data_IF_676279745360
#
_entry.id   IF_676279745360
#
_cell.length_a   1.000
_cell.length_b   1.000
_cell.length_c   1.000
_cell.angle_alpha   90.00
_cell.angle_beta   90.00
_cell.angle_gamma   90.00
#
_symmetry.space_group_name_H-M   'P 1'
#
loop_
_entity.id
_entity.type
_entity.pdbx_description
1 polymer ?
#
# COMPACT_ATOMS: atom_id res chain seq x y z
N UNK A 1 -2.02 10.05 -3.35
CA UNK A 1 -2.71 8.54 -3.46
C UNK A 1 -1.84 8.07 -4.85
N UNK A 2 -2.36 6.70 -5.15
CA UNK A 2 -2.15 5.96 -6.27
C UNK A 2 -3.48 5.19 -6.23
N UNK A 3 -4.29 5.14 -7.23
CA UNK A 3 -5.26 4.04 -6.79
C UNK A 3 -4.56 2.54 -7.07
N UNK A 4 -5.63 1.71 -7.24
CA UNK A 4 -5.55 0.39 -6.98
C UNK A 4 -5.82 -0.58 -8.55
N UNK A 5 -4.71 -0.65 -9.27
CA UNK A 5 -4.79 -0.91 -10.40
C UNK A 5 -3.92 -2.32 -10.86
N UNK A 6 -4.61 -3.35 -11.50
CA UNK A 6 -4.13 -4.70 -11.48
C UNK A 6 -2.93 -4.87 -12.75
N UNK A 7 -2.60 -3.37 -13.16
CA UNK A 7 -1.12 -4.23 -14.01
C UNK A 7 0.13 -3.24 -12.95
N UNK A 8 -0.21 -2.94 -11.56
CA UNK A 8 0.84 -2.41 -10.94
C UNK A 8 0.61 -3.55 -9.36
N UNK A 9 1.91 -4.45 -9.64
CA UNK A 9 2.05 -5.42 -8.99
C UNK A 9 3.30 -6.37 -8.75
N UNK A 10 3.42 -7.18 -7.67
CA UNK A 10 4.74 -7.99 -7.72
C UNK A 10 4.70 -9.16 -8.27
N UNK A 11 5.75 -9.75 -8.05
CA UNK A 11 5.71 -10.93 -8.93
C UNK A 11 7.34 -11.46 -8.55
N UNK A 12 7.58 -13.02 -8.43
CA UNK A 12 8.54 -13.68 -7.81
C UNK A 12 8.89 -14.14 -9.55
N UNK A 13 8.27 -14.25 -10.12
CA UNK A 13 8.17 -15.27 -11.02
C UNK A 13 9.40 -15.25 -11.88
N UNK A 14 10.57 -15.69 -12.02
CA UNK A 14 11.26 -15.70 -12.95
C UNK A 14 12.66 -15.22 -12.52
N UNK A 15 12.42 -14.82 -11.18
CA UNK A 15 13.39 -13.86 -10.69
C UNK A 15 14.30 -15.02 -10.02
N UNK A 16 15.69 -14.18 -9.91
CA UNK A 16 16.85 -15.37 -8.80
C UNK A 16 16.78 -15.18 -7.79
N UNK A 17 17.44 -15.79 -6.97
CA UNK A 17 17.36 -15.97 -5.53
C UNK A 17 18.23 -14.93 -5.16
N UNK A 18 18.01 -14.88 -3.77
CA UNK A 18 18.90 -14.25 -2.57
C UNK A 18 19.73 -14.71 -1.93
N UNK A 19 20.74 -14.20 -1.45
CA UNK A 19 21.81 -14.85 -0.93
C UNK A 19 21.60 -15.92 0.28
N UNK A 20 19.77 -15.78 1.17
CA UNK A 20 19.45 -17.09 1.43
C UNK A 20 18.42 -17.94 1.27
N UNK A 21 18.33 -17.85 -0.67
CA UNK A 21 17.37 -18.62 -0.69
C UNK A 21 15.91 -18.28 -1.18
N UNK A 22 15.65 -17.17 -0.92
CA UNK A 22 14.48 -16.06 -1.38
C UNK A 22 14.12 -15.72 -2.84
N UNK A 23 13.16 -15.54 -3.48
CA UNK A 23 13.07 -14.94 -4.81
C UNK A 23 12.87 -13.76 -4.55
N UNK A 24 13.50 -13.46 -5.41
CA UNK A 24 13.73 -11.81 -5.63
C UNK A 24 12.12 -11.08 -6.02
N UNK A 25 11.95 -9.71 -5.42
CA UNK A 25 10.52 -9.17 -5.72
C UNK A 25 11.22 -8.82 -7.03
N UNK A 26 10.03 -9.01 -8.07
CA UNK A 26 10.22 -8.07 -9.22
C UNK A 26 8.78 -7.21 -8.95
N UNK A 27 8.95 -6.25 -9.04
CA UNK A 27 7.80 -4.79 -9.13
C UNK A 27 7.63 -4.26 -10.76
N UNK A 28 6.54 -4.67 -10.48
CA UNK A 28 5.61 -3.61 -12.18
C UNK A 28 4.99 -2.62 -11.54
N UNK A 29 5.32 -1.07 -12.33
CA UNK A 29 4.95 -0.55 -11.67
C UNK A 29 4.66 1.20 -12.53
N UNK A 30 3.98 1.28 -12.50
CA UNK A 30 3.93 2.59 -13.81
C UNK A 30 2.47 3.96 -13.06
N UNK A 31 3.11 5.10 -13.73
CA UNK A 31 2.08 6.07 -12.75
C UNK A 31 1.61 6.56 -13.85
N UNK A 32 0.05 6.49 -13.64
CA UNK A 32 -1.09 6.87 -14.47
C UNK A 32 -0.97 8.40 -14.95
N UNK A 33 -2.21 8.54 -15.67
CA UNK A 33 -2.68 10.20 -15.80
C UNK A 33 -2.99 10.93 -14.37
N UNK A 34 -3.85 10.63 -13.53
CA UNK A 34 -4.69 11.15 -12.23
C UNK A 34 -3.09 11.51 -11.61
N UNK A 35 -2.08 10.72 -11.06
CA UNK A 35 -1.02 10.54 -10.34
C UNK A 35 -0.34 11.99 -10.74
N UNK A 36 -0.10 12.36 -12.40
CA UNK A 36 0.30 13.80 -13.24
C UNK A 36 -0.39 15.19 -13.17
N UNK A 37 -1.95 14.65 -12.91
CA UNK A 37 -2.31 15.93 -12.05
C UNK A 37 -2.53 16.35 -10.49
N UNK A 38 -2.37 14.95 -10.49
CA UNK A 38 -2.22 15.45 -8.91
C UNK A 38 -0.48 16.69 -8.64
N UNK A 39 -0.09 15.78 -9.45
CA UNK A 39 1.73 16.40 -8.74
C UNK A 39 1.17 18.13 -9.15
N UNK A 40 0.64 18.56 -10.18
CA UNK A 40 0.46 19.80 -10.86
C UNK A 40 -0.47 20.33 -9.82
N UNK A 41 -1.91 19.97 -9.51
CA UNK A 41 -2.17 20.45 -7.70
C UNK A 41 -1.46 20.02 -6.86
N UNK A 42 -0.61 19.63 -6.43
CA UNK A 42 0.13 19.68 -4.98
C UNK A 42 1.24 21.24 -5.50
N UNK A 43 1.76 21.26 -6.36
CA UNK A 43 2.45 22.70 -6.87
C UNK A 43 2.23 23.81 -6.42
N UNK A 44 0.67 23.72 -7.19
CA UNK A 44 -0.26 24.85 -6.96
C UNK A 44 -0.69 25.38 -5.50
N UNK A 45 -0.86 23.95 -4.86
CA UNK A 45 -1.23 24.32 -3.51
C UNK A 45 -0.24 24.59 -2.43
N UNK A 46 0.75 24.19 -2.95
CA UNK A 46 2.31 24.68 -2.06
C UNK A 46 2.67 26.08 -2.31
N UNK A 47 2.48 26.20 -3.68
CA UNK A 47 2.61 27.71 -4.13
C UNK A 47 2.01 28.69 -3.36
N UNK A 48 0.61 28.47 -3.51
CA UNK A 48 -0.53 29.19 -2.96
C UNK A 48 -0.06 29.28 -0.96
N UNK A 49 0.00 28.26 -0.41
CA UNK A 49 0.52 28.46 0.88
C UNK A 49 1.79 29.12 1.32
N UNK A 50 2.93 28.81 0.40
CA UNK A 50 4.30 29.73 0.97
C UNK A 50 3.97 31.31 0.71
N UNK A 51 2.91 31.50 -0.69
CA UNK A 51 2.95 32.70 -0.86
C UNK A 51 1.99 33.72 0.02
N UNK A 52 1.04 32.90 0.96
CA UNK A 52 0.24 33.25 1.96
C UNK A 52 0.98 33.37 3.09
N UNK A 53 2.23 32.74 3.51
CA UNK A 53 2.76 32.49 4.53
C UNK A 53 3.76 33.44 4.10
N UNK A 54 4.29 34.26 3.66
CA UNK A 54 5.37 35.22 2.97
C UNK A 54 6.33 34.24 3.13
N UNK A 55 6.67 33.10 2.68
CA UNK A 55 8.28 32.73 2.56
C UNK A 55 8.59 32.64 1.42
N UNK A 56 9.86 32.78 1.35
CA UNK A 56 11.19 32.77 0.36
C UNK A 56 11.33 31.44 -0.59
N UNK A 57 10.91 31.56 -1.71
CA UNK A 57 11.02 30.29 -2.45
C UNK A 57 12.19 30.36 -3.30
N UNK A 58 13.35 29.70 -2.86
CA UNK A 58 13.96 29.56 -3.79
C UNK A 58 14.20 29.01 -5.04
N UNK A 59 13.66 27.49 -5.07
CA UNK A 59 13.45 26.81 -5.89
C UNK A 59 12.15 25.70 -6.36
N UNK A 60 11.67 25.72 -7.27
CA UNK A 60 10.21 24.99 -7.36
C UNK A 60 10.16 24.47 -8.69
N UNK A 61 10.42 23.15 -8.72
CA UNK A 61 10.47 22.29 -9.75
C UNK A 61 9.14 21.72 -10.24
N UNK A 62 8.31 22.30 -11.10
CA UNK A 62 6.96 22.29 -11.58
C UNK A 62 7.24 20.53 -12.03
N UNK A 63 8.15 20.32 -12.96
CA UNK A 63 8.39 19.05 -13.52
C UNK A 63 8.60 17.67 -12.85
N UNK A 64 9.20 18.04 -11.69
CA UNK A 64 9.87 16.67 -10.75
C UNK A 64 8.57 16.13 -10.01
N UNK A 65 8.32 14.55 -10.26
CA UNK A 65 7.93 13.54 -9.84
C UNK A 65 8.61 12.88 -9.33
N UNK A 66 8.87 12.28 -8.07
CA UNK A 66 9.48 11.41 -6.97
C UNK A 66 9.39 10.08 -7.59
N UNK A 67 10.55 9.20 -7.75
CA UNK A 67 10.49 7.71 -8.44
C UNK A 67 9.69 7.20 -7.42
N UNK A 68 8.88 6.11 -8.38
CA UNK A 68 8.20 4.75 -7.23
C UNK A 68 9.36 4.94 -6.04
N UNK A 69 8.49 4.41 -5.25
CA UNK A 69 9.27 3.74 -4.01
C UNK A 69 9.96 5.16 -2.87
N UNK A 70 9.99 5.67 -3.55
CA UNK A 70 10.93 7.10 -2.80
C UNK A 70 9.84 7.39 -1.63
N UNK A 71 8.82 6.94 -1.29
CA UNK A 71 8.07 6.95 -0.02
C UNK A 71 8.21 5.93 1.01
N UNK A 72 8.50 4.36 0.50
CA UNK A 72 9.16 3.37 1.40
C UNK A 72 7.35 3.03 1.66
N UNK A 73 6.75 3.32 1.48
CA UNK A 73 5.55 3.30 1.46
C UNK A 73 4.52 1.66 0.79
N UNK A 74 5.56 1.07 0.51
CA UNK A 74 4.58 -0.12 -0.18
C UNK A 74 3.12 -0.99 0.48
N UNK A 75 2.15 -1.11 -0.58
CA UNK A 75 1.13 -2.15 0.54
C UNK A 75 0.17 -2.41 -0.58
N UNK A 76 -1.46 -3.24 -0.31
CA UNK A 76 -1.86 -3.52 -0.99
C UNK A 76 -1.02 -5.09 -1.87
N UNK A 77 -0.33 -5.56 -2.04
CA UNK A 77 0.11 -6.95 -2.50
C UNK A 77 -0.62 -7.89 -2.07
N UNK A 78 -1.22 -8.13 -0.99
CA UNK A 78 -2.36 -9.14 -0.53
C UNK A 78 -3.53 -8.47 0.23
N UNK A 79 -4.37 -7.78 -1.11
CA UNK A 79 -5.21 -6.88 -0.87
C UNK A 79 -6.39 -7.48 0.32
N UNK A 80 -7.07 -7.03 1.29
CA UNK A 80 -8.31 -7.81 1.77
C UNK A 80 -9.63 -7.07 0.63
N UNK A 81 -10.72 -8.09 0.58
CA UNK A 81 -11.98 -7.89 -0.12
C UNK A 81 -12.96 -9.20 0.17
N UNK A 82 -14.12 -8.87 0.23
CA UNK A 82 -15.53 -9.50 0.78
C UNK A 82 -15.45 -10.70 -0.72
N UNK A 83 -15.06 -10.95 -2.08
CA UNK A 83 -14.79 -12.12 -3.46
C UNK A 83 -13.47 -12.39 -3.64
N UNK A 84 -13.53 -13.42 -2.74
CA UNK A 84 -12.31 -14.16 -2.50
C UNK A 84 -11.59 -14.75 -4.05
N UNK A 85 -12.49 -14.51 -5.20
CA UNK A 85 -11.79 -14.77 -6.18
C UNK A 85 -10.75 -13.03 -6.81
N UNK A 86 -10.71 -12.33 -6.34
CA UNK A 86 -10.49 -10.81 -6.18
C UNK A 86 -9.59 -10.01 -5.12
N UNK A 87 -9.70 -10.67 -4.05
CA UNK A 87 -8.52 -10.42 -3.03
C UNK A 87 -8.53 -12.09 -2.09
N UNK A 88 -7.03 -12.20 -1.65
CA UNK A 88 -6.48 -12.64 -0.62
C UNK A 88 -6.85 -12.80 0.46
N UNK A 89 -7.26 -11.68 1.28
CA UNK A 89 -7.87 -11.84 2.65
C UNK A 89 -9.34 -11.27 2.73
N UNK A 90 -10.04 -11.98 3.97
CA UNK A 90 -10.91 -11.49 4.13
C UNK A 90 -10.92 -9.95 4.97
N UNK A 91 -12.26 -9.44 5.31
CA UNK A 91 -11.79 -8.20 6.27
C UNK A 91 -11.27 -7.94 7.68
N UNK A 92 -10.84 -9.26 7.85
CA UNK A 92 -10.24 -9.79 9.65
C UNK A 92 -8.65 -9.81 9.00
N UNK A 93 -8.29 -9.89 7.75
CA UNK A 93 -6.67 -10.05 7.39
C UNK A 93 -6.42 -11.88 7.32
N UNK A 94 -7.64 -12.34 7.44
CA UNK A 94 -7.23 -13.90 7.38
C UNK A 94 -7.86 -14.20 5.59
N UNK A 95 -6.65 -15.00 5.59
CA UNK A 95 -6.90 -15.72 4.30
C UNK A 95 -7.86 -16.22 3.81
N UNK A 96 -8.89 -16.28 2.43
CA UNK A 96 -10.14 -17.46 2.43
C UNK A 96 -9.83 -18.66 2.45
N UNK A 97 -8.56 -18.85 1.28
CA UNK A 97 -8.25 -20.26 1.24
C UNK A 97 -7.47 -20.87 2.16
N UNK A 98 -7.07 -20.39 3.38
CA UNK A 98 -6.27 -21.16 4.58
C UNK A 98 -7.31 -20.21 5.91
N UNK A 99 -7.61 -21.18 7.02
CA UNK A 99 -8.56 -20.40 8.14
C UNK A 99 -7.45 -20.05 8.86
N UNK A 100 -6.42 -20.26 9.44
CA UNK A 100 -5.36 -20.13 10.23
C UNK A 100 -4.13 -19.47 9.99
N UNK A 101 -4.49 -18.93 8.69
CA UNK A 101 -3.64 -17.96 8.03
C UNK A 101 -4.19 -16.57 8.05
N UNK A 102 -3.00 -15.34 8.70
CA UNK A 102 -3.23 -13.95 8.73
C UNK A 102 -2.54 -12.77 8.17
N UNK A 103 -2.52 -12.30 7.82
CA UNK A 103 -1.21 -11.07 6.98
C UNK A 103 -1.88 -9.60 7.51
N UNK A 104 -0.89 -9.29 8.44
CA UNK A 104 -1.25 -8.09 9.13
C UNK A 104 -0.14 -6.73 8.79
N UNK A 105 0.45 -6.82 7.85
CA UNK A 105 1.03 -5.59 7.58
C UNK A 105 0.24 -5.08 6.50
N UNK A 106 0.72 -3.89 5.57
CA UNK A 106 0.51 -2.77 4.83
C UNK A 106 -0.13 -3.58 3.73
N UNK A 107 0.83 -5.31 3.03
CA UNK A 107 -0.23 -5.81 1.89
C UNK A 107 -1.54 -6.13 2.00
N UNK A 108 -2.22 -6.11 3.42
CA UNK A 108 -4.09 -6.07 3.21
C UNK A 108 -4.44 -4.61 2.77
N UNK A 109 -3.75 -3.72 2.59
CA UNK A 109 -4.80 -2.70 1.86
C UNK A 109 -5.50 -2.62 0.96
N UNK A 110 -6.77 -1.85 0.43
CA UNK A 110 -7.48 -2.10 -0.33
C UNK A 110 -6.72 -1.18 -1.83
N UNK A 111 -6.83 0.36 -0.90
CA UNK A 111 -6.10 1.83 -1.22
C UNK A 111 -4.93 1.88 -0.37
N UNK A 112 -4.51 2.78 -1.21
CA UNK A 112 -2.91 4.03 -0.68
C UNK A 112 -3.76 4.79 0.11
N UNK A 113 -2.94 5.35 0.82
CA UNK A 113 -3.68 6.90 1.66
C UNK A 113 -2.14 7.74 1.21
N UNK A 114 -2.58 9.05 1.78
CA UNK A 114 -1.72 10.17 1.24
C UNK A 114 -0.82 10.38 2.87
N UNK A 115 -1.35 9.61 3.78
CA UNK A 115 -0.69 9.42 5.05
C UNK A 115 0.29 8.26 5.36
N UNK A 116 0.99 8.55 6.67
CA UNK A 116 1.84 7.22 6.54
C UNK A 116 1.19 5.84 7.26
N UNK A 117 1.52 4.38 6.70
CA UNK A 117 0.77 3.61 7.07
C UNK A 117 0.46 3.72 7.95
N UNK A 118 1.93 3.07 9.05
CA UNK A 118 2.05 2.71 9.88
C UNK A 118 0.71 2.14 11.13
N UNK A 119 0.00 3.75 11.38
CA UNK A 119 -1.12 3.53 12.29
C UNK A 119 -2.26 2.61 12.20
N UNK A 120 -2.88 2.81 10.23
CA UNK A 120 -3.68 1.60 10.11
C UNK A 120 -3.35 0.63 9.84
N UNK A 121 -2.19 0.17 9.61
CA UNK A 121 -1.39 -1.27 9.80
C UNK A 121 -1.57 -2.04 11.31
N UNK A 122 -1.24 -0.61 12.31
CA UNK A 122 -1.43 -1.11 13.64
C UNK A 122 -3.07 -1.65 14.32
N UNK A 123 -3.95 -0.52 13.72
CA UNK A 123 -5.26 -0.82 14.17
C UNK A 123 -5.41 -2.00 13.52
N UNK A 124 -5.48 -2.55 11.98
CA UNK A 124 -5.99 -3.30 10.79
C UNK A 124 -5.27 -5.01 11.77
N UNK A 125 -4.12 -5.01 12.27
CA UNK A 125 -3.19 -5.60 13.31
C UNK A 125 -3.96 -6.18 14.78
N UNK A 126 -4.25 -5.55 14.95
CA UNK A 126 -5.15 -4.88 16.41
C UNK A 126 -6.51 -5.88 16.21
N UNK A 127 -7.20 -5.58 15.56
CA UNK A 127 -8.39 -6.03 14.38
C UNK A 127 -8.61 -7.41 14.13
N UNK A 128 -7.47 -7.88 13.45
CA UNK A 128 -7.49 -8.95 13.33
C UNK A 128 -6.79 -10.08 14.07
N UNK A 129 -5.65 -9.77 15.02
CA UNK A 129 -5.44 -10.73 16.39
C UNK A 129 -6.76 -10.91 17.52
N UNK A 130 -7.34 -10.08 17.33
CA UNK A 130 -8.88 -9.80 18.63
C UNK A 130 -10.15 -10.88 17.77
N UNK A 131 -9.97 -10.94 16.46
CA UNK A 131 -10.59 -11.78 15.82
C UNK A 131 -9.98 -13.09 15.89
N UNK A 132 -8.89 -13.31 15.79
CA UNK A 132 -7.70 -14.79 15.83
C UNK A 132 -7.91 -15.13 17.20
N UNK A 133 -8.31 -14.26 18.05
CA UNK A 133 -8.13 -14.96 19.45
C UNK A 133 -9.59 -15.68 19.70
N UNK A 134 -10.96 -15.04 19.23
CA UNK A 134 -11.95 -15.32 19.38
C UNK A 134 -12.22 -16.83 18.65
N UNK A 135 -12.09 -16.84 17.17
CA UNK A 135 -12.40 -17.78 16.17
C UNK A 135 -11.32 -19.14 16.70
N UNK A 136 -10.03 -18.67 17.68
CA UNK A 136 -9.28 -19.70 18.21
C UNK A 136 -9.87 -20.71 19.64
N UNK A 137 -10.49 -19.58 20.00
CA UNK A 137 -11.39 -20.10 21.44
C UNK A 137 -12.64 -20.94 20.99
N UNK A 138 -13.34 -20.49 19.97
CA UNK A 138 -14.23 -21.61 19.10
C UNK A 138 -13.54 -22.95 18.47
N UNK A 139 -12.79 -22.81 17.99
CA UNK A 139 -12.62 -24.05 17.38
C UNK A 139 -12.73 -24.04 16.14
N UNK A 140 -12.63 -22.82 15.72
CA UNK A 140 -12.82 -22.50 14.19
C UNK A 140 -11.76 -22.69 13.25
N UNK A 141 -10.63 -22.50 13.49
CA UNK A 141 -9.44 -22.03 12.58
C UNK A 141 -8.34 -23.35 13.03
#
# INVERSE_FOLDING_TARGET
>A
EVLPRPDNYVTVEGTPLDQYGVPLPKIVYSFGENERKMVADIYDTLEMILREAKAEIYHLDRSRMDPPGSSIHEHGTCRMGSDPRRAALNQFCQMHDVKNLFVVDGSAFTTATEKNPTLTILALSWRATDYLADEAKKGNL
#
